data_IF_175060309231
#
_entry.id   IF_175060309231
#
_cell.length_a   1.000
_cell.length_b   1.000
_cell.length_c   1.000
_cell.angle_alpha   90.00
_cell.angle_beta   90.00
_cell.angle_gamma   90.00
#
_symmetry.space_group_name_H-M   'P 1'
#
loop_
_entity.id
_entity.type
_entity.pdbx_description
1 polymer ?
#
# COMPACT_ATOMS: atom_id res chain seq x y z
N UNK A 1 -70.96 -18.68 -37.51
CA UNK A 1 -72.01 -17.62 -36.95
C UNK A 1 -70.87 -16.68 -36.70
N UNK A 2 -71.57 -15.45 -37.67
CA UNK A 2 -71.06 -14.45 -37.37
C UNK A 2 -71.38 -13.44 -35.65
N UNK A 3 -70.55 -12.55 -35.03
CA UNK A 3 -71.06 -11.99 -34.15
C UNK A 3 -72.15 -11.24 -34.35
N UNK A 4 -73.16 -11.17 -33.13
CA UNK A 4 -74.33 -10.19 -33.18
C UNK A 4 -73.95 -8.60 -33.36
N UNK A 5 -74.23 -8.09 -34.02
CA UNK A 5 -73.63 -6.74 -34.42
C UNK A 5 -74.50 -5.59 -33.62
N UNK A 6 -75.16 -6.06 -32.31
CA UNK A 6 -75.45 -5.08 -31.58
C UNK A 6 -74.67 -5.67 -30.25
N UNK A 7 -74.14 -6.74 -30.23
CA UNK A 7 -73.02 -7.12 -29.23
C UNK A 7 -71.04 -6.34 -29.28
N UNK A 8 -71.54 -6.32 -30.79
CA UNK A 8 -70.01 -5.86 -30.88
C UNK A 8 -70.14 -4.32 -30.78
N UNK A 9 -71.06 -3.58 -31.19
CA UNK A 9 -71.43 -2.41 -30.30
C UNK A 9 -71.39 -2.21 -28.78
N UNK A 10 -72.50 -3.02 -28.28
CA UNK A 10 -72.18 -2.58 -26.65
C UNK A 10 -71.04 -2.56 -26.10
N UNK A 11 -69.52 -3.76 -26.49
CA UNK A 11 -68.41 -4.09 -26.55
C UNK A 11 -67.77 -2.51 -27.25
N UNK A 12 -67.84 -2.43 -28.03
CA UNK A 12 -67.45 -0.85 -28.24
C UNK A 12 -67.50 0.54 -27.55
N UNK A 13 -69.11 0.24 -26.49
CA UNK A 13 -69.64 1.43 -26.11
C UNK A 13 -68.99 1.35 -24.11
N UNK A 14 -68.46 0.01 -24.18
CA UNK A 14 -67.70 -0.15 -22.60
C UNK A 14 -66.44 0.06 -22.80
N UNK A 15 -65.79 -0.34 -24.15
CA UNK A 15 -64.28 -0.12 -23.83
C UNK A 15 -64.06 1.36 -24.42
N UNK A 16 -64.73 2.38 -24.79
CA UNK A 16 -64.79 3.26 -25.12
C UNK A 16 -64.48 4.56 -23.53
N UNK A 17 -65.35 3.93 -22.78
CA UNK A 17 -65.82 4.25 -21.28
C UNK A 17 -64.40 3.81 -20.66
N UNK A 18 -64.36 2.45 -21.36
CA UNK A 18 -63.21 2.30 -19.72
C UNK A 18 -61.84 2.97 -20.92
N UNK A 19 -61.59 2.97 -21.74
CA UNK A 19 -60.55 4.29 -22.59
C UNK A 19 -60.60 5.53 -21.89
N UNK A 20 -61.80 6.17 -21.61
CA UNK A 20 -62.09 7.42 -20.82
C UNK A 20 -61.62 7.81 -19.75
N UNK A 21 -61.95 6.75 -18.74
CA UNK A 21 -61.99 6.27 -17.75
C UNK A 21 -60.08 6.27 -17.28
N UNK A 22 -59.51 5.24 -18.40
CA UNK A 22 -57.64 5.34 -18.11
C UNK A 22 -57.70 6.71 -18.53
N UNK A 23 -58.01 7.33 -19.66
CA UNK A 23 -57.41 8.62 -19.83
C UNK A 23 -57.63 9.68 -18.48
N UNK A 24 -58.66 9.59 -17.81
CA UNK A 24 -58.81 10.26 -16.75
C UNK A 24 -57.71 10.36 -15.90
N UNK A 25 -57.33 9.14 -15.48
CA UNK A 25 -56.40 8.08 -14.17
C UNK A 25 -55.16 8.50 -15.04
N UNK A 26 -54.93 8.36 -16.27
CA UNK A 26 -53.54 9.06 -16.27
C UNK A 26 -53.31 10.50 -16.64
N UNK A 27 -54.01 11.89 -16.74
CA UNK A 27 -54.03 12.71 -16.58
C UNK A 27 -53.55 13.38 -14.93
N UNK A 28 -54.47 12.56 -14.00
CA UNK A 28 -54.40 12.63 -12.49
C UNK A 28 -53.23 12.25 -12.02
N UNK A 29 -52.48 10.74 -12.53
CA UNK A 29 -51.19 10.48 -12.28
C UNK A 29 -50.04 11.28 -12.88
N UNK A 30 -50.29 11.94 -14.06
CA UNK A 30 -49.44 13.42 -14.65
C UNK A 30 -49.52 14.52 -13.97
N UNK A 31 -50.56 15.16 -13.06
CA UNK A 31 -50.74 16.15 -12.40
C UNK A 31 -49.80 16.18 -11.08
N UNK A 32 -50.43 14.81 -10.38
CA UNK A 32 -49.34 14.73 -9.18
C UNK A 32 -47.70 14.10 -9.15
N UNK A 33 -47.52 13.63 -10.46
CA UNK A 33 -45.88 13.32 -10.88
C UNK A 33 -45.55 15.00 -10.78
N UNK A 34 -46.06 15.78 -11.25
CA UNK A 34 -45.61 17.82 -11.64
C UNK A 34 -45.32 17.96 -10.70
N UNK A 35 -46.52 17.45 -9.40
CA UNK A 35 -46.43 18.50 -8.35
C UNK A 35 -45.23 17.50 -7.35
N UNK A 36 -45.32 16.85 -7.47
CA UNK A 36 -44.44 15.79 -6.87
C UNK A 36 -42.60 16.28 -7.35
N UNK A 37 -42.65 16.76 -8.88
CA UNK A 37 -41.04 17.00 -9.41
C UNK A 37 -41.10 18.57 -8.92
N UNK A 38 -42.03 19.40 -8.69
CA UNK A 38 -41.90 20.47 -8.59
C UNK A 38 -41.24 20.85 -6.61
N UNK A 39 -41.87 19.95 -6.02
CA UNK A 39 -41.12 19.81 -4.76
C UNK A 39 -39.99 19.15 -4.71
N UNK A 40 -39.62 18.24 -5.31
CA UNK A 40 -38.40 17.72 -5.68
C UNK A 40 -37.16 18.51 -5.23
N UNK A 41 -37.58 19.48 -6.42
CA UNK A 41 -36.89 20.82 -6.89
C UNK A 41 -36.79 21.95 -6.26
N UNK A 42 -37.55 21.79 -5.12
CA UNK A 42 -37.49 22.79 -4.11
C UNK A 42 -36.09 22.29 -3.17
N UNK A 43 -36.04 20.99 -3.04
CA UNK A 43 -34.82 20.58 -1.82
C UNK A 43 -33.31 20.95 -3.10
N UNK A 44 -32.48 21.62 -2.44
CA UNK A 44 -31.42 21.75 -2.67
C UNK A 44 -30.33 20.53 -2.08
N UNK A 45 -30.29 19.55 -3.03
CA UNK A 45 -28.73 18.79 -2.44
C UNK A 45 -27.70 19.53 -2.35
N UNK A 46 -27.10 19.65 -1.66
CA UNK A 46 -25.83 20.48 -1.18
C UNK A 46 -24.63 20.13 -1.75
N UNK A 47 -24.26 18.70 -2.36
CA UNK A 47 -23.13 18.28 -2.73
C UNK A 47 -23.24 17.90 -4.11
N UNK A 48 -24.97 18.44 -4.69
CA UNK A 48 -24.76 18.45 -6.20
C UNK A 48 -24.59 20.80 -6.63
N UNK A 49 -24.24 21.23 -5.60
CA UNK A 49 -24.06 22.65 -6.05
C UNK A 49 -22.67 23.08 -5.83
N UNK A 50 -21.75 21.96 -5.51
CA UNK A 50 -20.50 22.03 -5.64
C UNK A 50 -19.95 22.32 -6.67
N UNK A 51 -19.18 23.14 -6.69
CA UNK A 51 -17.93 22.86 -7.77
C UNK A 51 -17.71 21.69 -8.08
N UNK A 52 -17.37 21.14 -9.08
CA UNK A 52 -16.58 19.86 -10.09
C UNK A 52 -15.38 19.94 -8.65
N UNK A 53 -14.68 20.48 -9.09
CA UNK A 53 -13.14 20.71 -7.93
C UNK A 53 -13.59 20.23 -6.27
N UNK A 54 -14.27 20.47 -5.97
CA UNK A 54 -14.91 20.50 -4.86
C UNK A 54 -15.15 19.11 -4.19
N UNK A 55 -16.11 18.36 -5.80
CA UNK A 55 -16.49 17.44 -5.46
C UNK A 55 -15.51 16.16 -5.88
N UNK A 56 -14.27 16.56 -6.95
CA UNK A 56 -13.31 15.78 -7.07
C UNK A 56 -12.26 15.72 -5.78
N UNK A 57 -12.26 16.94 -4.98
CA UNK A 57 -11.06 16.62 -3.82
C UNK A 57 -11.42 15.87 -2.69
N UNK A 58 -12.88 15.94 -2.47
CA UNK A 58 -13.96 14.91 -1.42
C UNK A 58 -13.97 13.53 -2.09
N UNK A 59 -14.06 13.57 -3.49
CA UNK A 59 -13.54 11.80 -3.93
C UNK A 59 -12.71 11.60 -3.54
N UNK A 60 -11.14 12.06 -3.85
CA UNK A 60 -10.17 12.33 -3.84
C UNK A 60 -9.71 11.54 -2.12
N UNK A 61 -10.00 12.53 -1.38
CA UNK A 61 -10.13 12.23 0.34
C UNK A 61 -10.70 11.41 0.68
N UNK A 62 -11.73 10.59 -0.33
CA UNK A 62 -12.58 9.31 -0.26
C UNK A 62 -12.01 7.89 0.18
N UNK A 63 -11.10 7.65 -1.13
CA UNK A 63 -9.91 6.70 -1.55
C UNK A 63 -8.86 6.96 -0.53
N UNK A 64 -8.53 6.00 -0.26
CA UNK A 64 -7.16 5.15 0.36
C UNK A 64 -6.05 6.26 -0.23
N UNK A 65 -5.13 6.35 0.83
CA UNK A 65 -4.22 7.95 0.79
C UNK A 65 -3.49 6.91 -0.18
N UNK A 66 -3.13 7.89 -1.26
CA UNK A 66 -2.06 7.60 -2.22
C UNK A 66 -0.66 7.53 -2.07
N UNK A 67 0.01 6.10 -2.06
CA UNK A 67 0.47 5.76 -3.12
C UNK A 67 -0.56 4.57 -3.12
N UNK A 68 -1.29 4.62 -2.13
CA UNK A 68 -2.23 2.70 -1.56
C UNK A 68 -3.34 2.49 -2.63
N UNK A 69 -3.38 1.09 -2.77
CA UNK A 69 -4.33 1.44 -4.08
C UNK A 69 -5.43 1.08 -3.67
N UNK A 70 -6.51 1.51 -4.03
CA UNK A 70 -8.10 1.23 -3.72
C UNK A 70 -8.80 0.44 -4.25
N UNK A 71 -9.68 -0.33 -3.31
CA UNK A 71 -10.29 -1.14 -4.03
C UNK A 71 -10.94 -1.61 -5.34
N UNK A 72 -11.10 -2.44 -5.82
CA UNK A 72 -11.58 -2.23 -7.05
C UNK A 72 -12.52 -2.09 -7.32
N UNK A 73 -13.63 -2.94 -6.23
CA UNK A 73 -15.05 -2.68 -5.88
C UNK A 73 -15.51 -2.09 -4.50
N UNK A 74 -16.82 -1.66 -4.51
CA UNK A 74 -17.33 -1.57 -3.13
C UNK A 74 -16.46 -0.25 -2.43
N UNK A 75 -16.81 0.21 -0.97
CA UNK A 75 -16.87 1.25 -0.52
C UNK A 75 -14.93 1.79 -0.78
N UNK A 76 -15.20 2.51 -0.65
CA UNK A 76 -13.51 3.68 -0.92
C UNK A 76 -13.25 3.03 -2.04
N UNK A 77 -14.03 2.55 -3.17
CA UNK A 77 -13.11 2.81 -4.91
C UNK A 77 -13.76 3.59 -5.65
N UNK A 78 -13.16 3.95 -6.22
CA UNK A 78 -13.11 4.82 -7.73
C UNK A 78 -14.30 4.42 -8.37
N UNK A 79 -14.64 3.15 -8.28
CA UNK A 79 -16.00 2.50 -9.65
C UNK A 79 -17.37 2.61 -8.99
N UNK A 80 -17.12 2.65 -7.12
CA UNK A 80 -18.07 3.06 -6.71
C UNK A 80 -18.86 4.52 -6.84
N UNK A 81 -17.62 5.11 -7.17
CA UNK A 81 -18.41 7.08 -7.46
C UNK A 81 -18.87 7.01 -8.37
N UNK A 82 -18.55 6.33 -9.12
CA UNK A 82 -19.34 6.01 -10.53
C UNK A 82 -20.83 5.24 -10.76
N UNK A 83 -21.05 4.91 -9.69
CA UNK A 83 -22.25 3.88 -9.18
C UNK A 83 -23.41 5.09 -8.96
N UNK A 84 -23.36 6.10 -8.20
CA UNK A 84 -24.01 6.97 -6.66
C UNK A 84 -25.27 7.55 -7.54
N UNK A 85 -24.68 8.59 -8.85
CA UNK A 85 -25.67 9.27 -9.71
C UNK A 85 -24.98 9.72 -10.55
N UNK A 86 -25.33 9.97 -11.96
CA UNK A 86 -24.84 10.37 -13.37
C UNK A 86 -23.93 12.04 -13.01
N UNK A 87 -24.28 12.56 -11.78
CA UNK A 87 -23.33 13.45 -12.17
C UNK A 87 -22.07 13.55 -11.60
N UNK A 88 -21.94 11.93 -10.54
CA UNK A 88 -20.98 11.83 -9.93
C UNK A 88 -20.15 10.74 -10.84
N UNK A 89 -20.82 10.37 -11.31
CA UNK A 89 -20.53 9.16 -12.66
C UNK A 89 -19.41 9.85 -13.69
N UNK A 90 -19.57 11.74 -13.95
CA UNK A 90 -19.45 12.53 -15.06
C UNK A 90 -18.17 12.84 -14.50
N UNK A 91 -18.04 13.44 -13.07
CA UNK A 91 -17.20 14.07 -12.19
C UNK A 91 -15.57 12.95 -11.82
N UNK A 92 -15.90 11.74 -11.42
CA UNK A 92 -15.28 10.60 -11.19
C UNK A 92 -14.23 9.58 -12.31
N UNK A 93 -15.11 10.22 -13.68
CA UNK A 93 -14.47 9.52 -14.93
C UNK A 93 -13.57 10.98 -15.72
N UNK A 94 -13.77 12.25 -15.38
CA UNK A 94 -13.12 13.27 -15.55
C UNK A 94 -11.76 13.66 -14.37
N UNK A 95 -12.11 12.56 -13.72
CA UNK A 95 -10.95 12.86 -12.52
C UNK A 95 -9.79 12.18 -12.32
N UNK A 96 -8.67 12.46 -13.23
CA UNK A 96 -7.93 10.77 -13.51
C UNK A 96 -6.81 10.75 -12.42
N UNK A 97 -6.65 11.53 -10.91
CA UNK A 97 -5.60 11.43 -9.90
C UNK A 97 -6.72 9.98 -9.15
N UNK A 98 -7.85 9.63 -9.39
CA UNK A 98 -8.75 8.97 -8.84
C UNK A 98 -8.75 7.31 -9.16
N UNK A 99 -7.84 7.37 -10.79
CA UNK A 99 -7.88 6.25 -11.44
C UNK A 99 -6.29 5.58 -11.14
N UNK A 100 -5.52 6.56 -10.73
CA UNK A 100 -4.20 6.23 -10.49
C UNK A 100 -2.99 5.62 -9.73
N UNK A 101 -3.83 4.90 -8.93
CA UNK A 101 -3.23 3.53 -8.30
C UNK A 101 -3.81 2.57 -8.62
N UNK A 102 -3.12 1.27 -8.92
CA UNK A 102 -4.19 -0.10 -9.08
C UNK A 102 -3.48 -1.33 -8.71
N UNK A 103 -4.10 -1.87 -7.92
CA UNK A 103 -3.46 -3.39 -7.79
C UNK A 103 -4.16 -4.50 -8.87
N UNK A 104 -3.39 -5.26 -9.51
CA UNK A 104 -3.78 -6.28 -10.38
C UNK A 104 -3.41 -7.23 -9.71
N UNK A 105 -4.60 -8.15 -9.29
CA UNK A 105 -4.76 -9.35 -9.15
C UNK A 105 -4.86 -10.37 -10.23
N UNK A 106 -3.97 -11.09 -10.55
CA UNK A 106 -4.28 -12.12 -11.48
C UNK A 106 -6.05 -12.74 -11.57
N UNK A 107 -6.37 -12.25 -12.44
CA UNK A 107 -7.94 -12.22 -13.02
C UNK A 107 -8.60 -11.38 -13.30
N UNK A 108 -8.27 -10.35 -12.76
CA UNK A 108 -9.18 -9.33 -13.08
C UNK A 108 -8.64 -8.96 -14.70
N UNK A 109 -9.26 -8.83 -15.68
CA UNK A 109 -9.13 -9.04 -17.00
C UNK A 109 -8.37 -7.59 -17.16
N UNK A 110 -7.60 -7.79 -18.26
CA UNK A 110 -6.81 -6.75 -19.08
C UNK A 110 -7.70 -5.78 -19.57
N UNK A 111 -9.05 -5.73 -19.81
CA UNK A 111 -9.94 -4.49 -20.04
C UNK A 111 -10.04 -3.72 -18.98
N UNK A 112 -10.40 -4.59 -17.44
CA UNK A 112 -10.19 -3.68 -16.20
C UNK A 112 -9.19 -2.58 -15.98
N UNK A 113 -7.61 -3.06 -16.16
CA UNK A 113 -6.63 -2.47 -16.31
C UNK A 113 -6.26 -1.13 -17.23
N UNK A 114 -6.65 -1.50 -18.93
CA UNK A 114 -6.62 -0.44 -19.35
C UNK A 114 -7.82 0.24 -19.21
N UNK A 115 -8.85 0.35 -18.72
CA UNK A 115 -9.61 1.17 -18.64
C UNK A 115 -9.59 2.24 -17.40
N UNK A 116 -8.88 1.33 -16.22
CA UNK A 116 -8.12 2.69 -15.40
C UNK A 116 -7.37 3.34 -15.92
N UNK A 117 -5.80 3.11 -17.03
CA UNK A 117 -5.15 3.85 -17.10
C UNK A 117 -5.78 4.99 -18.25
N UNK A 118 -6.47 4.71 -19.19
CA UNK A 118 -7.27 5.13 -19.95
C UNK A 118 -7.54 6.74 -19.03
N UNK A 119 -8.11 6.21 -17.53
CA UNK A 119 -9.08 7.30 -17.00
C UNK A 119 -7.78 7.98 -16.59
N UNK A 120 -7.11 7.22 -16.03
CA UNK A 120 -5.58 7.76 -15.11
C UNK A 120 -4.70 8.88 -15.95
N UNK A 121 -4.95 8.87 -17.17
CA UNK A 121 -4.53 9.96 -18.09
C UNK A 121 -3.04 9.52 -18.22
N UNK A 122 -2.91 10.97 -17.99
CA UNK A 122 -1.56 11.35 -18.04
C UNK A 122 -0.64 11.36 -16.88
N UNK A 123 -1.31 10.95 -15.26
CA UNK A 123 -0.95 10.85 -14.12
C UNK A 123 -0.09 9.64 -13.64
N UNK A 124 1.19 9.76 -13.34
CA UNK A 124 2.30 8.78 -12.38
C UNK A 124 1.25 8.16 -11.66
N UNK A 125 1.84 6.42 -11.99
CA UNK A 125 0.71 5.27 -11.49
C UNK A 125 1.49 4.79 -9.88
N UNK A 126 0.75 4.32 -9.04
CA UNK A 126 0.93 3.44 -8.17
C UNK A 126 0.49 1.94 -8.92
N UNK A 127 1.81 0.91 -8.80
CA UNK A 127 1.04 -0.48 -9.32
C UNK A 127 1.40 -1.32 -8.62
N UNK A 128 0.61 -2.35 -7.99
CA UNK A 128 0.81 -3.38 -7.26
C UNK A 128 0.26 -4.51 -8.28
N UNK A 129 1.22 -5.83 -8.09
CA UNK A 129 1.42 -7.00 -9.20
C UNK A 129 1.49 -8.04 -7.73
N UNK A 130 0.18 -8.69 -7.47
CA UNK A 130 0.28 -9.46 -6.53
C UNK A 130 0.10 -11.10 -6.64
N UNK A 131 0.98 -11.91 -6.48
CA UNK A 131 0.59 -13.07 -6.83
C UNK A 131 0.59 -13.69 -8.36
N UNK A 132 2.37 -12.96 -9.04
CA UNK A 132 2.34 -13.02 -10.45
C UNK A 132 3.08 -14.31 -10.64
N UNK A 133 2.25 -15.44 -11.48
CA UNK A 133 1.71 -16.72 -11.29
C UNK A 133 2.71 -16.75 -13.19
N UNK A 134 3.58 -18.09 -13.32
CA UNK A 134 4.17 -18.35 -15.13
C UNK A 134 2.83 -18.82 -15.56
N UNK A 135 2.09 -19.65 -15.04
CA UNK A 135 0.43 -19.47 -16.04
C UNK A 135 0.14 -18.11 -16.31
N UNK A 136 0.35 -16.70 -16.05
CA UNK A 136 -0.18 -15.88 -16.74
C UNK A 136 0.68 -15.69 -18.18
N UNK A 137 -0.51 -15.87 -18.65
CA UNK A 137 -0.54 -15.32 -20.59
C UNK A 137 0.63 -14.60 -20.94
N UNK A 138 1.45 -14.39 -22.21
CA UNK A 138 2.17 -13.37 -22.07
C UNK A 138 1.15 -12.00 -22.59
N UNK A 139 0.31 -12.05 -22.65
CA UNK A 139 -0.68 -11.19 -23.06
C UNK A 139 -0.84 -9.76 -21.70
N UNK A 140 -0.85 -11.03 -20.47
CA UNK A 140 -0.62 -10.28 -18.96
C UNK A 140 0.24 -9.47 -18.57
N UNK A 141 1.61 -10.32 -19.10
CA UNK A 141 3.13 -9.31 -19.13
C UNK A 141 3.47 -8.64 -19.78
N UNK A 142 2.55 -8.34 -21.49
CA UNK A 142 2.81 -7.30 -21.98
C UNK A 142 2.15 -6.25 -21.79
N UNK A 143 0.91 -6.33 -21.20
CA UNK A 143 -0.06 -5.55 -20.50
C UNK A 143 0.75 -4.59 -19.72
N UNK A 144 1.23 -5.72 -18.57
CA UNK A 144 1.87 -4.92 -17.22
C UNK A 144 3.11 -3.51 -17.56
N UNK A 145 3.99 -4.58 -18.69
CA UNK A 145 4.90 -3.97 -18.63
C UNK A 145 4.77 -2.43 -19.73
N UNK A 146 3.49 -2.46 -20.39
CA UNK A 146 3.07 -1.12 -20.94
C UNK A 146 3.13 0.00 -19.97
N UNK A 147 3.03 -0.52 -18.43
CA UNK A 147 2.12 0.53 -17.58
C UNK A 147 3.51 0.96 -16.79
N UNK A 148 4.50 0.09 -16.31
CA UNK A 148 5.97 0.83 -15.93
C UNK A 148 6.86 1.90 -16.77
N UNK A 149 6.46 1.90 -17.79
CA UNK A 149 6.55 3.48 -18.20
C UNK A 149 6.17 5.08 -17.50
N UNK A 150 5.16 4.76 -16.64
CA UNK A 150 4.88 5.36 -15.92
C UNK A 150 4.68 5.51 -14.06
N UNK A 151 5.28 4.61 -14.18
CA UNK A 151 4.66 3.87 -12.43
C UNK A 151 5.84 5.12 -11.72
N UNK A 152 5.72 5.76 -10.71
CA UNK A 152 6.23 6.29 -9.60
C UNK A 152 6.15 5.15 -8.10
N UNK A 153 5.40 4.15 -8.38
CA UNK A 153 5.52 3.23 -7.28
C UNK A 153 5.03 1.93 -7.80
N UNK A 154 5.93 1.14 -7.70
CA UNK A 154 6.14 -0.47 -8.00
C UNK A 154 6.37 -1.30 -6.82
N UNK A 155 5.21 -2.12 -6.64
CA UNK A 155 4.93 -3.24 -6.06
C UNK A 155 4.96 -4.88 -6.55
N UNK A 156 5.94 -5.52 -7.27
CA UNK A 156 6.03 -6.90 -7.66
C UNK A 156 5.94 -8.30 -6.26
N UNK A 157 5.04 -8.49 -6.57
CA UNK A 157 5.32 -9.87 -5.76
C UNK A 157 5.38 -10.87 -6.93
N UNK A 158 6.46 -11.91 -7.19
CA UNK A 158 7.03 -13.03 -7.84
C UNK A 158 6.86 -14.48 -7.12
N UNK A 159 5.81 -15.54 -7.25
CA UNK A 159 6.33 -16.70 -6.95
C UNK A 159 5.90 -17.80 -7.76
N UNK A 160 7.23 -18.36 -8.18
CA UNK A 160 7.53 -19.71 -9.14
C UNK A 160 8.39 -20.16 -9.98
N UNK A 161 8.86 -21.18 -10.08
CA UNK A 161 10.26 -21.77 -10.60
C UNK A 161 10.35 -21.45 -11.90
N UNK A 162 9.37 -21.23 -12.63
CA UNK A 162 9.94 -21.10 -14.41
C UNK A 162 9.77 -19.24 -15.11
N UNK A 163 10.76 -18.65 -14.88
CA UNK A 163 11.34 -17.26 -14.71
C UNK A 163 10.58 -16.98 -16.22
N UNK A 164 9.53 -16.58 -15.94
CA UNK A 164 9.39 -14.86 -17.40
C UNK A 164 10.20 -13.67 -16.23
N UNK A 165 11.11 -13.52 -15.45
CA UNK A 165 12.09 -12.99 -15.00
C UNK A 165 12.54 -12.18 -16.28
N UNK A 166 13.72 -13.66 -17.56
CA UNK A 166 13.73 -12.83 -18.76
C UNK A 166 13.01 -12.23 -19.21
N UNK A 167 11.62 -12.20 -19.58
CA UNK A 167 10.44 -11.31 -20.43
C UNK A 167 10.69 -9.57 -19.72
N UNK A 168 10.49 -10.15 -17.91
CA UNK A 168 10.32 -8.96 -17.05
C UNK A 168 11.20 -8.07 -17.56
N UNK A 169 12.86 -8.97 -17.54
CA UNK A 169 14.03 -7.82 -17.41
C UNK A 169 14.24 -7.35 -19.13
N UNK A 170 14.18 -8.03 -20.04
CA UNK A 170 13.97 -7.59 -21.66
C UNK A 170 13.41 -6.42 -21.82
N UNK A 171 11.71 -6.17 -21.09
CA UNK A 171 10.95 -5.15 -20.93
C UNK A 171 11.61 -4.01 -20.25
N UNK A 172 12.22 -4.19 -19.34
CA UNK A 172 12.38 -3.20 -18.25
C UNK A 172 13.96 -2.78 -19.21
N UNK A 173 14.10 -3.01 -20.11
CA UNK A 173 15.64 -2.75 -20.84
C UNK A 173 15.41 -1.48 -21.92
N UNK A 174 14.46 -0.50 -21.64
CA UNK A 174 14.21 0.67 -22.53
C UNK A 174 13.94 2.02 -21.81
N UNK A 175 14.58 3.21 -20.82
CA UNK A 175 13.90 3.87 -20.61
C UNK A 175 13.02 3.98 -19.69
N UNK A 176 12.02 2.55 -19.61
CA UNK A 176 10.64 2.88 -19.05
C UNK A 176 10.46 3.07 -17.84
N UNK A 177 11.81 3.27 -16.67
CA UNK A 177 11.16 3.26 -15.67
C UNK A 177 11.72 4.54 -14.96
N UNK A 178 12.14 5.75 -15.58
CA UNK A 178 12.91 6.93 -14.96
C UNK A 178 11.92 7.60 -14.18
N UNK A 179 10.85 7.83 -14.00
CA UNK A 179 9.65 8.14 -13.04
C UNK A 179 9.77 7.29 -11.89
N UNK A 180 9.74 6.19 -11.29
CA UNK A 180 9.94 4.87 -10.66
C UNK A 180 10.67 5.64 -9.21
N UNK A 181 9.68 6.10 -8.15
CA UNK A 181 10.72 6.69 -7.00
C UNK A 181 10.74 5.45 -5.71
N UNK A 182 9.64 4.94 -6.02
CA UNK A 182 9.25 3.53 -4.89
C UNK A 182 9.16 1.76 -5.53
N UNK A 183 10.07 0.98 -4.91
CA UNK A 183 10.05 -0.19 -5.45
C UNK A 183 9.86 -0.77 -4.63
N UNK A 184 8.84 -1.79 -4.45
CA UNK A 184 9.04 -2.99 -3.43
C UNK A 184 8.83 -4.41 -3.87
N UNK A 185 9.89 -5.41 -3.82
CA UNK A 185 10.08 -6.11 -4.29
C UNK A 185 9.75 -7.64 -3.38
N UNK A 186 9.27 -8.51 -3.93
CA UNK A 186 9.74 -9.99 -3.10
C UNK A 186 9.53 -11.41 -4.22
N UNK A 187 10.63 -11.84 -4.25
CA UNK A 187 10.79 -12.88 -5.11
C UNK A 187 11.48 -14.22 -4.38
N UNK A 188 10.56 -15.09 -5.22
CA UNK A 188 11.42 -16.52 -4.37
C UNK A 188 12.42 -17.45 -5.71
N UNK A 189 13.56 -16.03 -6.24
CA UNK A 189 14.17 -16.65 -7.37
C UNK A 189 16.18 -16.29 -7.07
N UNK A 190 16.58 -17.11 -7.49
CA UNK A 190 18.06 -17.35 -7.49
C UNK A 190 18.54 -16.29 -8.94
N UNK A 191 17.69 -16.05 -9.54
CA UNK A 191 18.13 -14.98 -10.94
C UNK A 191 18.16 -13.74 -10.53
N UNK A 192 19.68 -12.92 -11.32
CA UNK A 192 19.55 -11.94 -11.19
C UNK A 192 18.70 -10.91 -12.09
N UNK A 193 18.36 -9.81 -11.35
CA UNK A 193 17.22 -8.54 -11.53
C UNK A 193 17.67 -7.39 -11.57
N UNK A 194 17.78 -6.90 -12.90
CA UNK A 194 18.88 -5.66 -13.12
C UNK A 194 17.79 -4.42 -13.83
N UNK A 195 18.58 -3.48 -13.04
CA UNK A 195 17.17 -1.51 -12.74
C UNK A 195 18.15 -0.63 -12.76
N UNK A 196 18.24 -0.80 -14.43
CA UNK A 196 19.26 0.40 -15.36
C UNK A 196 19.22 1.42 -15.41
N UNK A 197 18.10 2.11 -15.22
CA UNK A 197 17.98 3.51 -15.84
C UNK A 197 16.40 3.63 -14.49
N UNK A 198 16.65 3.93 -13.35
CA UNK A 198 15.94 4.81 -11.96
C UNK A 198 16.35 5.57 -11.48
N UNK A 199 16.56 6.65 -12.02
CA UNK A 199 17.39 7.68 -11.46
C UNK A 199 16.64 9.01 -10.71
N UNK A 200 15.36 8.10 -10.29
CA UNK A 200 14.69 8.79 -9.45
C UNK A 200 14.21 8.06 -8.24
N UNK A 201 14.57 6.80 -8.37
CA UNK A 201 14.47 5.88 -7.04
C UNK A 201 15.00 6.33 -5.85
N UNK A 202 14.30 6.16 -4.59
CA UNK A 202 14.51 6.80 -3.31
C UNK A 202 14.35 6.30 -2.30
N UNK A 203 13.66 4.97 -2.55
CA UNK A 203 13.09 4.07 -1.68
C UNK A 203 12.48 3.00 -1.96
N UNK A 204 13.23 1.35 -1.25
CA UNK A 204 13.10 0.20 -1.56
C UNK A 204 12.73 -0.22 -0.52
N UNK A 205 11.98 -1.40 -0.82
CA UNK A 205 11.53 -2.67 0.07
C UNK A 205 11.85 -3.74 -1.00
N UNK A 206 12.99 -4.96 -0.10
CA UNK A 206 13.06 -5.78 -0.76
C UNK A 206 12.76 -6.97 0.89
N UNK A 207 12.70 -8.05 -0.20
CA UNK A 207 13.21 -9.78 1.03
C UNK A 207 14.04 -9.65 0.84
N UNK A 208 14.66 -10.96 1.40
CA UNK A 208 16.15 -11.65 1.22
C UNK A 208 16.47 -11.43 -0.11
N UNK A 209 15.98 -12.50 -0.91
CA UNK A 209 16.46 -13.24 -2.13
C UNK A 209 16.36 -11.68 -3.14
N UNK A 210 15.62 -10.94 -2.80
CA UNK A 210 15.46 -9.57 -4.19
C UNK A 210 16.73 -8.91 -3.29
N UNK A 211 16.89 -8.25 -2.14
CA UNK A 211 18.55 -7.59 -1.67
C UNK A 211 19.85 -8.52 -2.25
N UNK A 212 19.28 -9.60 -2.07
CA UNK A 212 20.96 -10.59 -3.13
C UNK A 212 21.00 -10.52 -4.48
N UNK A 213 20.07 -10.38 -4.93
CA UNK A 213 19.79 -10.95 -6.57
C UNK A 213 19.35 -9.37 -7.55
N UNK A 214 18.79 -8.48 -6.63
CA UNK A 214 18.43 -7.05 -7.61
C UNK A 214 19.76 -6.41 -7.39
N UNK A 215 20.12 -5.65 -8.97
CA UNK A 215 21.21 -4.83 -9.26
C UNK A 215 20.21 -3.39 -8.99
N UNK A 216 20.44 -2.85 -7.93
CA UNK A 216 20.07 -0.97 -7.65
C UNK A 216 21.09 -0.09 -7.80
N UNK A 217 20.31 0.76 -8.24
CA UNK A 217 21.31 2.17 -7.64
C UNK A 217 21.36 2.53 -6.56
N UNK A 218 21.93 1.80 -5.60
CA UNK A 218 22.54 2.04 -3.91
C UNK A 218 22.65 3.05 -3.40
N UNK A 219 23.54 3.92 -4.30
CA UNK A 219 24.05 4.77 -3.65
C UNK A 219 22.99 6.29 -3.18
N UNK A 220 21.80 6.35 -4.53
CA UNK A 220 20.64 7.09 -4.44
C UNK A 220 19.85 6.98 -3.50
N UNK A 221 19.76 5.92 -2.57
CA UNK A 221 18.32 5.51 -1.78
C UNK A 221 18.65 6.26 -0.60
N UNK A 222 17.37 6.67 0.22
CA UNK A 222 17.02 7.34 1.02
C UNK A 222 16.29 6.75 2.22
N UNK A 223 15.86 5.58 1.53
CA UNK A 223 14.60 4.35 2.38
C UNK A 223 15.06 3.56 2.12
N UNK A 224 15.23 2.41 3.12
CA UNK A 224 15.40 1.36 2.65
C UNK A 224 14.86 0.32 3.96
N UNK A 225 13.71 -0.46 3.22
CA UNK A 225 13.31 -1.44 3.93
C UNK A 225 13.67 -3.24 3.65
N UNK A 226 14.06 -4.01 4.92
CA UNK A 226 14.27 -5.07 4.40
C UNK A 226 13.26 -6.03 4.94
N UNK A 227 12.98 -7.19 4.41
CA UNK A 227 12.09 -8.24 5.27
C UNK A 227 13.19 -9.35 4.91
N UNK A 228 12.56 -10.24 5.94
CA UNK A 228 12.99 -11.61 6.09
C UNK A 228 14.45 -11.75 5.98
N UNK A 229 15.24 -11.02 6.31
CA UNK A 229 16.45 -10.27 6.27
C UNK A 229 17.23 -11.80 7.25
N UNK A 230 18.52 -11.76 6.96
CA UNK A 230 19.54 -11.94 7.95
C UNK A 230 20.69 -10.74 7.99
N UNK A 231 20.97 -10.75 9.84
CA UNK A 231 21.38 -9.50 9.97
C UNK A 231 22.79 -9.14 9.57
N UNK A 232 23.39 -10.50 9.18
CA UNK A 232 24.83 -9.94 8.80
C UNK A 232 25.20 -9.36 7.48
N UNK A 233 23.40 -9.95 6.66
CA UNK A 233 23.99 -9.25 5.49
C UNK A 233 23.19 -7.58 5.25
N UNK A 234 22.76 -8.07 6.05
CA UNK A 234 21.89 -6.20 6.18
C UNK A 234 23.04 -5.34 6.52
N UNK A 235 23.80 -5.68 7.31
CA UNK A 235 25.42 -4.44 7.65
C UNK A 235 26.03 -4.70 6.76
N UNK A 236 26.27 -5.39 5.65
CA UNK A 236 27.08 -5.13 3.98
C UNK A 236 26.35 -4.63 3.35
N UNK A 237 24.36 -4.50 3.16
CA UNK A 237 24.14 -3.43 1.72
C UNK A 237 24.54 -2.28 3.11
N UNK A 238 23.99 -1.58 4.29
CA UNK A 238 23.97 -0.56 4.54
C UNK A 238 25.06 0.39 4.30
N UNK A 239 26.53 -0.40 3.69
CA UNK A 239 27.36 -0.12 3.55
C UNK A 239 27.58 0.23 1.74
N UNK A 240 26.64 0.08 1.46
CA UNK A 240 26.05 0.49 -0.29
C UNK A 240 25.22 1.46 -0.36
N UNK A 241 24.80 1.96 1.08
CA UNK A 241 23.77 2.93 0.88
C UNK A 241 24.11 4.63 1.79
N UNK A 242 24.92 4.96 1.64
CA UNK A 242 25.72 6.42 2.11
C UNK A 242 24.71 7.22 2.64
N UNK A 243 23.43 7.07 1.80
CA UNK A 243 22.88 8.68 1.93
C UNK A 243 21.38 8.27 2.56
N UNK A 244 21.39 7.03 3.12
CA UNK A 244 20.18 6.48 4.02
C UNK A 244 19.82 7.84 4.94
N UNK A 245 18.57 7.57 5.03
CA UNK A 245 17.89 8.81 5.83
C UNK A 245 17.32 8.44 6.58
N UNK A 246 16.29 7.08 6.45
CA UNK A 246 15.52 6.47 6.97
C UNK A 246 15.83 4.46 6.83
N UNK A 247 15.74 3.76 8.04
CA UNK A 247 16.13 2.05 7.75
C UNK A 247 14.79 1.26 8.54
N UNK A 248 14.93 0.42 7.49
CA UNK A 248 13.77 -0.19 8.21
C UNK A 248 14.42 -1.83 8.12
N UNK A 249 14.07 -2.68 9.37
CA UNK A 249 14.55 -4.04 9.46
C UNK A 249 12.88 -4.82 9.85
N UNK A 250 12.14 -5.05 9.30
CA UNK A 250 10.92 -6.13 9.68
C UNK A 250 12.02 -7.48 9.57
N UNK A 251 10.99 -8.12 10.56
CA UNK A 251 11.36 -10.23 10.22
C UNK A 251 12.41 -10.69 10.20
N UNK A 252 13.63 -10.42 10.86
CA UNK A 252 15.17 -11.14 10.65
C UNK A 252 15.39 -12.34 11.26
N UNK A 253 16.69 -13.05 10.18
CA UNK A 253 17.19 -13.84 11.52
C UNK A 253 18.72 -13.30 11.77
N UNK A 254 19.10 -13.69 13.32
CA UNK A 254 20.68 -13.38 13.26
C UNK A 254 21.57 -14.51 12.98
N UNK A 255 22.46 -14.52 11.91
CA UNK A 255 23.27 -14.83 11.84
C UNK A 255 24.24 -14.70 12.36
N UNK A 256 24.93 -15.49 13.36
CA UNK A 256 26.93 -14.40 13.52
C UNK A 256 27.61 -15.97 13.26
N UNK A 257 28.67 -15.78 12.25
CA UNK A 257 29.57 -16.70 12.10
C UNK A 257 30.46 -16.34 13.36
N UNK A 258 31.12 -17.76 14.07
CA UNK A 258 32.19 -17.44 14.99
C UNK A 258 32.97 -16.50 15.32
N UNK A 259 33.52 -15.88 13.76
CA UNK A 259 34.49 -15.01 13.64
C UNK A 259 34.04 -13.93 13.46
N UNK A 260 32.46 -13.46 13.19
CA UNK A 260 32.10 -12.09 12.83
C UNK A 260 32.68 -11.29 13.30
N UNK A 261 33.19 -10.17 13.29
CA UNK A 261 33.91 -8.80 13.16
C UNK A 261 33.10 -7.64 12.39
N UNK A 262 32.12 -7.18 12.53
CA UNK A 262 31.19 -6.27 11.80
C UNK A 262 31.98 -4.84 11.47
N UNK A 263 32.15 -4.74 10.22
CA UNK A 263 32.41 -3.25 9.90
C UNK A 263 31.47 -2.23 10.33
N UNK A 264 32.67 -1.06 10.53
CA UNK A 264 31.55 0.10 11.32
C UNK A 264 30.99 0.60 9.99
N UNK A 265 29.38 0.77 10.02
CA UNK A 265 28.85 1.27 9.38
C UNK A 265 28.72 2.62 9.68
N UNK A 266 29.02 3.79 8.38
CA UNK A 266 29.01 5.46 8.72
C UNK A 266 27.33 5.40 8.06
N UNK A 267 26.45 6.15 8.79
CA UNK A 267 25.27 6.42 8.44
C UNK A 267 25.01 7.72 9.05
N UNK A 268 25.68 8.40 8.50
CA UNK A 268 25.80 10.03 8.38
C UNK A 268 24.67 10.76 8.69
N UNK A 269 23.62 10.11 7.34
CA UNK A 269 22.53 10.64 7.47
C UNK A 269 21.02 10.60 7.48
N UNK A 270 21.11 9.41 8.29
CA UNK A 270 20.25 8.32 8.73
C UNK A 270 19.86 9.11 10.34
N UNK A 271 18.36 9.45 9.95
CA UNK A 271 17.30 9.77 10.83
C UNK A 271 16.43 8.98 11.71
N UNK A 272 16.20 8.56 10.98
CA UNK A 272 15.14 6.74 11.55
C UNK A 272 15.66 5.43 11.35
N UNK A 273 15.84 4.89 12.55
CA UNK A 273 16.12 3.63 12.60
C UNK A 273 14.80 2.81 12.96
N UNK A 274 14.69 1.40 12.64
CA UNK A 274 13.51 1.01 12.94
C UNK A 274 13.95 -0.89 12.72
N UNK A 275 13.90 -1.42 14.12
CA UNK A 275 14.05 -2.62 13.46
C UNK A 275 12.73 -3.48 14.42
N UNK A 276 11.95 -4.32 14.04
CA UNK A 276 10.58 -4.65 15.14
C UNK A 276 10.15 -6.50 15.36
N UNK A 277 11.17 -6.75 14.39
CA UNK A 277 10.48 -8.88 14.75
C UNK A 277 11.81 -9.52 14.46
N UNK A 278 11.75 -10.60 15.22
CA UNK A 278 12.93 -11.41 15.01
C UNK A 278 12.31 -12.61 14.70
N UNK A 279 12.63 -13.51 13.92
CA UNK A 279 12.25 -14.96 13.57
C UNK A 279 13.53 -15.62 14.78
N UNK A 280 12.79 -16.57 15.11
CA UNK A 280 13.55 -18.00 16.11
C UNK A 280 14.45 -17.68 16.11
N UNK A 281 15.42 -17.80 17.70
CA UNK A 281 17.27 -18.11 17.43
C UNK A 281 17.30 -18.10 19.00
N UNK A 282 17.95 -19.06 19.02
CA UNK A 282 18.90 -19.57 20.55
C UNK A 282 19.81 -18.84 20.61
N UNK A 283 20.10 -17.59 19.79
CA UNK A 283 21.56 -17.19 19.88
C UNK A 283 21.49 -16.12 20.83
N UNK A 284 22.96 -16.27 21.55
CA UNK A 284 23.33 -15.14 22.59
C UNK A 284 22.95 -14.11 22.36
N UNK A 285 22.17 -13.28 23.43
CA UNK A 285 21.72 -11.82 22.72
C UNK A 285 23.34 -10.91 22.90
N UNK A 286 23.40 -10.13 22.03
CA UNK A 286 24.67 -9.26 21.48
C UNK A 286 24.02 -7.98 20.81
N UNK A 287 25.04 -7.05 21.32
CA UNK A 287 24.76 -5.51 20.79
C UNK A 287 24.51 -6.01 19.27
N UNK A 288 23.25 -5.43 18.78
CA UNK A 288 23.47 -5.34 17.23
C UNK A 288 23.70 -4.00 17.18
N UNK A 289 23.81 -2.75 18.18
CA UNK A 289 23.66 -1.31 17.32
C UNK A 289 24.96 -1.26 17.61
N UNK A 290 26.08 -2.08 17.69
CA UNK A 290 27.91 -2.23 17.90
C UNK A 290 28.25 -1.84 16.29
N UNK A 291 27.70 -2.11 15.18
CA UNK A 291 28.32 -1.69 13.82
C UNK A 291 28.15 -0.47 13.43
N UNK A 292 27.22 0.29 14.07
CA UNK A 292 26.56 1.51 13.38
C UNK A 292 26.85 2.71 14.00
N UNK A 293 26.99 3.88 13.40
CA UNK A 293 27.47 5.18 13.56
C UNK A 293 26.84 6.01 12.84
N UNK A 294 25.82 6.64 13.81
CA UNK A 294 24.55 7.09 12.93
C UNK A 294 24.41 8.65 13.97
N UNK A 295 25.34 9.89 13.59
CA UNK A 295 25.01 11.25 14.24
C UNK A 295 23.95 11.19 14.30
N UNK A 296 23.04 11.91 12.94
CA UNK A 296 21.92 11.91 12.87
C UNK A 296 20.89 12.13 13.41
N UNK A 297 20.97 10.30 13.89
CA UNK A 297 19.56 9.78 14.12
C UNK A 297 18.80 10.26 15.51
N UNK A 298 17.75 10.44 14.87
CA UNK A 298 16.30 10.82 16.35
C UNK A 298 15.46 10.17 16.51
N UNK A 299 14.80 8.99 15.42
CA UNK A 299 13.90 8.38 16.07
C UNK A 299 14.64 6.61 15.67
N UNK A 300 14.61 6.08 17.08
CA UNK A 300 15.32 5.07 17.48
C UNK A 300 14.26 3.54 17.73
N UNK A 301 13.58 2.54 17.22
CA UNK A 301 12.86 1.57 17.57
C UNK A 301 13.57 0.47 17.53
N UNK A 302 13.76 -0.05 18.59
CA UNK A 302 14.56 -1.58 18.39
C UNK A 302 14.35 -2.54 19.16
N UNK A 303 13.74 -3.85 19.29
CA UNK A 303 13.67 -4.84 20.06
C UNK A 303 14.57 -5.05 21.12
N UNK A 304 14.17 -5.09 22.27
CA UNK A 304 15.27 -5.39 23.41
C UNK A 304 16.53 -6.05 23.32
N UNK A 305 16.01 -7.14 23.07
CA UNK A 305 16.74 -8.57 22.63
C UNK A 305 18.30 -8.15 22.11
N UNK A 306 18.08 -7.38 21.07
CA UNK A 306 18.98 -7.01 20.39
C UNK A 306 19.89 -6.26 20.77
N UNK A 307 19.83 -5.48 21.80
CA UNK A 307 20.64 -4.62 22.94
C UNK A 307 21.48 -5.77 23.68
N UNK A 308 21.36 -6.89 23.70
CA UNK A 308 22.05 -7.88 24.38
C UNK A 308 22.08 -8.50 25.62
N UNK A 309 22.90 -8.85 26.70
CA UNK A 309 22.07 -8.79 27.89
C UNK A 309 22.15 -7.96 28.49
N UNK A 310 22.33 -6.56 28.43
CA UNK A 310 22.75 -5.34 29.11
C UNK A 310 22.48 -4.40 28.17
N UNK A 311 20.88 -3.95 28.32
CA UNK A 311 20.02 -3.05 27.37
C UNK A 311 20.93 -2.03 27.43
N UNK A 312 20.87 -1.41 28.51
CA UNK A 312 21.19 -0.05 29.22
C UNK A 312 22.55 0.60 28.73
N UNK A 313 23.87 -0.28 28.64
CA UNK A 313 25.30 -0.14 28.42
C UNK A 313 25.18 -0.40 26.44
N UNK A 314 24.71 -0.82 26.42
CA UNK A 314 24.08 -0.71 24.83
C UNK A 314 24.38 0.17 23.84
N UNK A 315 22.51 0.54 24.27
CA UNK A 315 22.35 2.20 24.39
C UNK A 315 23.11 3.67 24.59
N UNK A 316 23.78 3.18 26.10
CA UNK A 316 24.59 4.61 26.24
C UNK A 316 26.43 4.50 25.29
N UNK A 317 26.53 3.24 25.02
CA UNK A 317 27.46 2.93 24.49
C UNK A 317 27.54 3.16 22.63
N UNK A 318 26.20 3.14 21.88
CA UNK A 318 25.81 3.53 20.83
C UNK A 318 25.72 5.20 20.60
N UNK A 319 24.61 6.02 21.94
CA UNK A 319 24.82 7.13 21.89
C UNK A 319 26.19 7.42 22.01
N UNK A 320 27.14 7.37 23.09
CA UNK A 320 28.04 7.70 22.49
C UNK A 320 29.41 8.24 21.75
N UNK A 321 29.23 6.62 21.31
CA UNK A 321 30.07 6.28 19.98
C UNK A 321 29.31 7.58 18.39
N UNK A 322 28.16 6.97 18.87
CA UNK A 322 27.56 7.90 17.29
C UNK A 322 28.01 9.45 17.44
N UNK A 323 27.94 9.98 18.89
CA UNK A 323 27.55 11.26 19.22
C UNK A 323 25.99 12.24 18.97
N UNK A 324 25.19 11.25 18.88
CA UNK A 324 23.57 11.42 18.57
C UNK A 324 22.62 11.73 19.36
N UNK A 325 22.03 12.43 18.81
CA UNK A 325 20.74 13.24 19.73
C UNK A 325 19.32 12.66 19.57
N UNK A 326 19.20 11.47 20.20
CA UNK A 326 18.30 10.74 20.43
C UNK A 326 16.75 11.33 20.63
N UNK A 327 15.64 11.72 19.81
CA UNK A 327 14.35 12.31 20.46
C UNK A 327 13.24 11.42 20.60
N UNK A 328 13.29 10.33 20.05
CA UNK A 328 12.05 9.59 19.90
C UNK A 328 12.63 7.54 19.99
N UNK A 329 12.49 7.11 21.21
CA UNK A 329 13.09 5.52 21.42
C UNK A 329 11.98 5.02 21.93
N UNK A 330 11.63 3.89 20.90
CA UNK A 330 11.03 2.71 21.27
C UNK A 330 11.87 1.64 21.26
N UNK A 331 11.48 0.77 22.95
CA UNK A 331 11.91 -0.71 22.98
C UNK A 331 11.09 -1.34 23.01
N UNK A 332 11.11 -2.48 22.27
CA UNK A 332 9.86 -3.59 22.40
C UNK A 332 10.55 -4.68 22.92
N UNK A 333 9.92 -5.49 24.46
CA UNK A 333 10.34 -6.89 24.81
C UNK A 333 10.02 -7.00 26.27
N UNK A 334 10.92 -7.66 26.78
CA UNK A 334 10.17 -8.29 27.93
C UNK A 334 10.64 -7.59 28.99
N UNK A 335 11.14 -6.36 29.02
CA UNK A 335 11.33 -5.46 30.09
C UNK A 335 12.46 -5.52 31.10
N UNK A 336 13.36 -6.22 30.15
CA UNK A 336 14.91 -6.62 31.48
C UNK A 336 15.59 -5.46 31.91
N UNK A 337 14.90 -4.21 31.63
CA UNK A 337 15.07 -2.54 32.49
C UNK A 337 14.26 -1.98 32.74
N UNK A 338 14.25 -0.96 33.90
CA UNK A 338 13.23 0.07 34.25
C UNK A 338 13.23 1.14 33.72
N UNK A 339 11.79 1.72 33.30
CA UNK A 339 11.71 2.85 32.39
C UNK A 339 12.97 4.25 32.90
N UNK A 340 12.70 3.98 34.32
CA UNK A 340 14.15 4.86 35.03
C UNK A 340 15.35 5.13 34.72
N UNK A 341 16.08 3.55 34.20
CA UNK A 341 17.10 3.08 33.84
C UNK A 341 17.23 3.82 32.45
N UNK A 342 16.71 3.50 31.64
CA UNK A 342 16.29 4.43 30.17
C UNK A 342 16.51 5.40 30.09
N UNK A 343 15.64 6.25 31.02
CA UNK A 343 15.90 7.78 30.91
C UNK A 343 17.01 8.02 31.48
N UNK A 344 17.69 7.75 32.75
CA UNK A 344 18.56 7.85 33.18
C UNK A 344 20.20 7.91 31.78
N UNK A 345 20.17 6.72 31.19
CA UNK A 345 20.64 6.33 30.28
C UNK A 345 20.75 7.17 29.19
N UNK A 346 19.48 7.61 28.80
CA UNK A 346 19.61 8.79 27.35
C UNK A 346 19.09 10.18 28.38
N UNK A 347 19.58 10.59 29.27
CA UNK A 347 19.71 11.70 29.70
C UNK A 347 20.51 13.20 29.16
N UNK A 348 21.20 12.35 28.74
CA UNK A 348 22.34 12.99 27.76
C UNK A 348 21.95 13.50 26.32
N UNK A 349 20.71 12.57 25.74
CA UNK A 349 19.88 13.09 24.93
C UNK A 349 19.01 13.42 24.72
N UNK A 350 18.42 14.46 23.65
CA UNK A 350 17.44 15.80 23.51
C UNK A 350 15.88 15.07 23.75
N UNK A 351 15.57 14.18 24.04
CA UNK A 351 14.80 12.59 24.07
C UNK A 351 13.30 13.42 24.58
N UNK A 352 12.57 12.92 23.75
CA UNK A 352 11.19 14.11 23.82
C UNK A 352 9.84 12.70 24.24
N UNK A 353 10.80 11.50 23.36
CA UNK A 353 9.44 10.13 23.89
C UNK A 353 10.06 8.95 24.25
N UNK A 354 9.68 8.41 25.07
CA UNK A 354 10.30 6.88 25.03
C UNK A 354 9.11 6.18 25.53
N UNK A 355 9.12 5.13 24.60
CA UNK A 355 8.02 4.38 25.03
C UNK A 355 8.41 2.78 24.72
N UNK A 356 8.01 1.89 26.14
CA UNK A 356 8.17 0.92 26.10
C UNK A 356 7.23 -0.45 26.27
N UNK A 357 6.99 -0.92 25.00
CA UNK A 357 6.32 -2.23 24.79
C UNK A 357 6.21 -3.15 25.31
N UNK A 358 5.61 -4.31 25.64
CA UNK A 358 5.33 -5.92 25.08
C UNK A 358 5.89 -6.03 23.98
N UNK A 359 6.59 -7.64 23.55
CA UNK A 359 7.18 -7.66 22.54
C UNK A 359 5.43 -7.69 21.46
N UNK A 360 5.95 -7.22 19.77
CA UNK A 360 4.59 -7.50 19.11
C UNK A 360 4.88 -9.03 18.98
N UNK A 361 3.87 -10.29 19.42
CA UNK A 361 3.69 -11.36 19.20
C UNK A 361 3.40 -11.35 17.35
N UNK A 362 4.11 -11.34 16.76
CA UNK A 362 3.77 -11.75 15.20
C UNK A 362 2.71 -12.68 15.19
N UNK A 363 1.28 -13.28 15.52
CA UNK A 363 0.72 -14.17 14.99
C UNK A 363 0.79 -14.71 13.61
N UNK A 364 1.72 -15.72 14.37
CA UNK A 364 1.28 -17.19 13.13
C UNK A 364 0.18 -17.43 12.55
N UNK A 365 -0.31 -16.78 11.41
CA UNK A 365 -1.56 -17.33 11.00
C UNK A 365 -1.64 -19.09 11.14
N UNK A 366 -2.02 -19.68 11.74
CA UNK A 366 -2.42 -20.93 11.59
C UNK A 366 -3.36 -21.09 11.04
N UNK A 367 -3.42 -21.14 9.57
CA UNK A 367 -4.50 -21.91 8.58
C UNK A 367 -5.16 -22.65 9.17
N UNK A 368 -6.45 -23.21 9.03
CA UNK A 368 -7.21 -23.74 9.62
C UNK A 368 -8.80 -23.56 10.11
N UNK A 369 -9.67 -23.50 9.57
CA UNK A 369 -11.19 -23.29 9.31
C UNK A 369 -11.66 -22.72 9.66
N UNK A 370 -12.80 -22.22 8.81
CA UNK A 370 -14.08 -21.45 8.31
C UNK A 370 -14.59 -21.52 9.31
N UNK A 371 -15.33 -20.06 9.58
CA UNK A 371 -16.51 -19.79 10.16
C UNK A 371 -17.00 -18.12 9.86
N UNK A 372 -17.98 -17.89 9.30
CA UNK A 372 -18.24 -16.49 9.08
C UNK A 372 -18.95 -15.35 10.16
N UNK A 373 -18.70 -14.08 10.08
CA UNK A 373 -18.55 -12.92 10.60
C UNK A 373 -19.76 -12.64 11.55
N UNK A 374 -19.20 -12.44 12.95
CA UNK A 374 -20.62 -11.41 13.84
C UNK A 374 -19.61 -10.40 14.50
N UNK A 375 -20.98 -8.90 13.77
CA UNK A 375 -21.03 -8.02 14.37
C UNK A 375 -19.79 -6.50 14.79
N UNK A 376 -19.41 -5.80 14.77
CA UNK A 376 -18.41 -4.76 15.49
C UNK A 376 -19.22 -3.84 16.74
N UNK A 377 -18.28 -4.24 17.59
CA UNK A 377 -18.25 -3.68 19.17
C UNK A 377 -17.78 -1.88 18.92
N UNK A 378 -18.86 -1.10 19.22
CA UNK A 378 -19.00 0.66 19.62
C UNK A 378 -17.92 0.56 20.84
N UNK A 379 -17.03 1.54 20.94
CA UNK A 379 -16.38 2.10 22.20
C UNK A 379 -16.39 3.38 21.57
N UNK A 380 -17.09 4.44 22.69
CA UNK A 380 -17.24 5.71 22.76
C UNK A 380 -16.27 6.50 23.56
#
# INVERSE_FOLDING_TARGET
>A
MLPSLAADRALLEDLDGQISELKRSIEVLRQQKSAVQQRLGAYKYPVLSLPNEIISEIFIRFLPAYPECPPSQGPRSPTFLTQICRSWRGIALSTPELWRALSLSVGLGQQLGDLWLDRAGSCPLSLEVDEFHSTNGPEAVAAMLSYLGRCEYLRLRLYESQSQLSTIQDAMSDDTMALLRHLDLEFDHDEDLVFHDVPLLRSVVLDYNAATHVVLPWTQLTSVTLREFFYSDCVSMLLKTPNLISFRLDEFSVDRPPDWDPPDVPLLHLQSLVITSMKSSSVRRSDCLSPFLAPAIRKLHIPEIMLGLHPIPALTSFVSRSGCQLEHVHVSGNRLASDHSYRTALALSSLKLLVLSEPCVSSEVEEGEEHSPSDPIHFA
#
